data_IF_384567896978
#
_entry.id   IF_384567896978
#
_cell.length_a   1.000
_cell.length_b   1.000
_cell.length_c   1.000
_cell.angle_alpha   90.00
_cell.angle_beta   90.00
_cell.angle_gamma   90.00
#
_symmetry.space_group_name_H-M   'P 1'
#
loop_
_entity.id
_entity.type
_entity.pdbx_description
1 polymer ?
#
# COMPACT_ATOMS: atom_id res chain seq x y z
N UNK A 1 37.32 -8.68 -2.20
CA UNK A 1 36.02 -9.41 -1.93
C UNK A 1 35.53 -8.06 -0.98
N UNK A 2 34.84 -7.33 -1.28
CA UNK A 2 33.74 -6.66 -0.45
C UNK A 2 32.63 -5.87 -1.25
N UNK A 3 31.56 -6.99 -1.36
CA UNK A 3 29.94 -6.03 -1.77
C UNK A 3 29.53 -4.96 -0.88
N UNK A 4 29.84 -3.98 -1.09
CA UNK A 4 29.13 -2.78 -0.26
C UNK A 4 27.39 -3.51 -0.45
N UNK A 5 26.69 -3.46 0.77
CA UNK A 5 25.72 -3.79 1.12
C UNK A 5 24.88 -2.28 0.58
N UNK A 6 24.16 -2.61 -0.64
CA UNK A 6 23.53 -1.27 -0.97
C UNK A 6 22.53 -1.15 0.32
N UNK A 7 22.29 0.28 0.54
CA UNK A 7 21.44 0.89 1.54
C UNK A 7 19.90 0.64 1.20
N UNK A 8 19.31 -0.05 1.34
CA UNK A 8 17.90 -0.53 1.09
C UNK A 8 17.45 0.54 1.32
N UNK A 9 16.95 1.17 0.28
CA UNK A 9 16.41 2.60 0.26
C UNK A 9 14.56 2.42 0.23
N UNK A 10 14.89 2.83 2.16
CA UNK A 10 13.55 3.15 2.64
C UNK A 10 12.61 3.78 1.47
N UNK A 11 11.10 3.37 1.71
CA UNK A 11 10.43 4.83 1.09
C UNK A 11 10.00 5.40 2.38
N UNK A 12 9.52 6.55 1.77
CA UNK A 12 9.13 7.58 2.94
C UNK A 12 7.39 7.94 2.78
N UNK A 13 6.68 6.80 3.90
CA UNK A 13 4.96 6.89 3.85
C UNK A 13 4.31 7.94 3.68
N UNK A 14 3.13 8.64 2.98
CA UNK A 14 2.53 9.39 3.14
C UNK A 14 1.36 8.99 3.36
N UNK A 15 0.77 8.45 4.30
CA UNK A 15 -0.87 8.31 4.49
C UNK A 15 -1.92 9.30 3.53
N UNK A 16 -1.45 10.19 3.38
CA UNK A 16 -2.18 10.88 2.85
C UNK A 16 -2.37 10.76 1.14
N UNK A 17 -1.50 9.92 0.53
CA UNK A 17 -1.45 9.61 -1.21
C UNK A 17 -2.08 8.78 -1.04
N UNK A 18 -2.35 7.50 -0.07
CA UNK A 18 -2.67 6.24 -0.39
C UNK A 18 -3.81 6.48 0.61
N UNK A 19 -5.24 7.02 -0.05
CA UNK A 19 -6.61 7.08 0.18
C UNK A 19 -7.47 6.93 -0.48
N UNK A 20 -7.36 5.96 -0.94
CA UNK A 20 -7.94 5.31 -2.26
C UNK A 20 -8.29 3.94 -2.05
N UNK A 21 -9.44 3.18 -1.20
CA UNK A 21 -9.65 1.53 -0.82
C UNK A 21 -10.34 1.16 -1.76
N UNK A 22 -9.76 0.08 -2.12
CA UNK A 22 -10.16 -0.79 -3.52
C UNK A 22 -10.70 -1.80 -2.64
N UNK A 23 -10.80 -2.21 -2.18
CA UNK A 23 -11.24 -3.46 -1.58
C UNK A 23 -12.52 -3.12 -0.39
N UNK A 24 -13.09 -3.66 -0.53
CA UNK A 24 -13.62 -3.68 1.35
C UNK A 24 -13.26 -5.10 1.99
N UNK A 25 -13.26 -4.18 3.54
CA UNK A 25 -12.48 -4.87 4.85
C UNK A 25 -12.74 -6.77 4.37
N UNK A 26 -12.06 -7.19 4.35
CA UNK A 26 -12.47 -8.89 4.59
C UNK A 26 -11.18 -9.56 4.61
N UNK A 27 -11.15 -10.81 4.91
CA UNK A 27 -9.76 -11.91 5.18
C UNK A 27 -8.79 -11.70 3.63
N UNK A 28 -7.59 -11.68 4.26
CA UNK A 28 -6.50 -11.87 3.51
C UNK A 28 -6.03 -12.61 2.09
N UNK A 29 -6.63 -14.05 2.45
CA UNK A 29 -6.79 -14.65 1.48
C UNK A 29 -8.28 -14.12 0.12
N UNK A 30 -9.23 -13.01 0.57
CA UNK A 30 -10.70 -12.51 -0.25
C UNK A 30 -9.66 -11.49 -1.10
N UNK A 31 -8.62 -10.79 -0.62
CA UNK A 31 -8.21 -9.13 -0.83
C UNK A 31 -7.01 -9.94 -1.80
N UNK A 32 -6.69 -11.18 -2.18
CA UNK A 32 -5.21 -11.48 -2.27
C UNK A 32 -5.18 -11.27 -3.81
N UNK A 33 -6.23 -11.84 -4.68
CA UNK A 33 -6.62 -11.39 -5.97
C UNK A 33 -6.28 -10.07 -6.50
N UNK A 34 -6.91 -9.14 -5.32
CA UNK A 34 -6.38 -7.69 -5.44
C UNK A 34 -5.08 -6.92 -5.68
N UNK A 35 -4.21 -7.76 -4.66
CA UNK A 35 -2.99 -7.33 -4.66
C UNK A 35 -2.54 -8.11 -5.51
N UNK A 36 -2.08 -9.09 -6.43
CA UNK A 36 -1.73 -9.93 -7.42
C UNK A 36 -1.62 -9.29 -8.59
N UNK A 37 -3.53 -8.34 -8.72
CA UNK A 37 -3.64 -8.19 -10.01
C UNK A 37 -2.71 -6.45 -9.99
N UNK A 38 -2.65 -6.15 -8.82
CA UNK A 38 -1.59 -4.33 -8.65
C UNK A 38 -0.35 -4.94 -8.57
N UNK A 39 0.06 -5.80 -8.36
CA UNK A 39 1.20 -6.46 -8.70
C UNK A 39 2.00 -6.70 -9.44
N UNK A 40 0.84 -7.26 -10.57
CA UNK A 40 1.15 -7.40 -12.41
C UNK A 40 0.58 -6.01 -12.85
N UNK A 41 0.31 -5.42 -12.40
CA UNK A 41 -0.13 -3.73 -13.09
C UNK A 41 0.76 -2.86 -12.87
N UNK A 42 1.72 -2.85 -11.84
CA UNK A 42 2.93 -1.88 -11.54
C UNK A 42 1.83 -1.13 -10.69
N UNK A 43 1.05 -1.51 -9.85
CA UNK A 43 -0.08 -0.30 -8.59
C UNK A 43 1.25 0.21 -8.04
N UNK A 44 1.11 0.80 -7.28
CA UNK A 44 1.60 1.39 -6.01
C UNK A 44 0.58 1.55 -5.25
N UNK A 45 0.21 1.00 -4.48
CA UNK A 45 -0.62 0.35 -3.60
C UNK A 45 0.31 -0.08 -1.75
N UNK A 46 -0.78 0.31 -0.83
CA UNK A 46 -0.42 0.17 0.41
C UNK A 46 -1.87 -1.43 1.15
N UNK A 47 -1.21 -1.77 1.65
CA UNK A 47 -2.09 -2.91 2.75
C UNK A 47 -2.41 -2.93 4.00
N UNK A 48 -3.22 -2.73 4.37
CA UNK A 48 -3.71 -2.40 5.98
C UNK A 48 -4.71 -3.22 6.34
N UNK A 49 -4.39 -3.87 8.23
CA UNK A 49 -5.06 -4.64 8.43
C UNK A 49 -4.66 -5.62 9.79
N UNK A 50 -5.32 -6.56 10.34
CA UNK A 50 -5.29 -7.54 11.21
C UNK A 50 -6.05 -8.32 11.37
N UNK A 51 -5.90 -9.69 11.83
CA UNK A 51 -6.60 -10.74 11.82
C UNK A 51 -7.63 -10.97 10.54
N UNK A 52 -8.71 -10.73 10.99
CA UNK A 52 -9.63 -11.35 9.35
C UNK A 52 -9.99 -9.87 8.70
N UNK A 53 -9.19 -8.89 9.07
CA UNK A 53 -9.89 -7.33 8.31
C UNK A 53 -8.68 -6.93 7.70
N UNK A 54 -8.38 -7.13 6.33
CA UNK A 54 -7.23 -6.30 5.65
C UNK A 54 -8.10 -5.46 4.61
N UNK A 55 -7.64 -5.08 4.18
CA UNK A 55 -7.76 -3.80 2.90
C UNK A 55 -6.93 -2.82 2.27
N UNK A 56 -7.27 -3.00 1.07
CA UNK A 56 -5.81 -2.79 -0.16
C UNK A 56 -6.17 -1.30 -0.58
N UNK A 57 -5.64 -0.07 -0.31
CA UNK A 57 -5.22 0.97 -0.72
C UNK A 57 -4.56 1.92 -1.34
N UNK A 58 -4.61 2.21 -2.66
CA UNK A 58 -3.93 2.58 -3.95
C UNK A 58 -3.36 4.41 -3.78
N UNK A 59 -2.14 4.82 -4.59
CA UNK A 59 -2.23 6.12 -4.30
C UNK A 59 -3.30 6.49 -5.37
N UNK A 60 -3.90 7.52 -4.75
CA UNK A 60 -5.04 8.64 -5.65
C UNK A 60 -3.97 9.10 -6.89
N UNK A 61 -4.77 9.15 -8.06
CA UNK A 61 -4.58 9.54 -9.31
C UNK A 61 -5.44 10.57 -10.52
N UNK A 62 -5.00 11.08 -10.69
CA UNK A 62 -6.06 12.18 -11.27
C UNK A 62 -6.95 11.93 -12.13
N UNK A 63 -8.15 11.89 -11.64
CA UNK A 63 -9.29 11.30 -11.96
C UNK A 63 -10.16 10.19 -10.91
N UNK A 64 -9.73 10.38 -9.98
CA UNK A 64 -10.44 9.53 -8.89
C UNK A 64 -11.67 10.74 -7.94
N UNK A 65 -12.88 10.48 -8.11
CA UNK A 65 -13.81 11.00 -7.66
C UNK A 65 -13.94 10.41 -6.36
N UNK A 66 -14.10 9.27 -6.24
CA UNK A 66 -14.12 8.50 -5.10
C UNK A 66 -13.03 8.95 -4.06
N UNK A 67 -12.69 10.03 -3.62
CA UNK A 67 -11.79 10.41 -2.39
C UNK A 67 -12.78 10.37 -1.08
N UNK A 68 -12.61 9.28 -0.51
CA UNK A 68 -12.91 8.85 0.51
C UNK A 68 -12.22 10.17 1.54
N UNK A 69 -12.77 10.95 1.72
CA UNK A 69 -12.32 12.25 2.65
C UNK A 69 -11.77 11.86 3.87
N UNK A 70 -10.21 11.66 3.88
CA UNK A 70 -9.73 11.62 4.57
C UNK A 70 -9.86 11.91 6.29
N UNK A 71 -9.71 10.51 6.56
CA UNK A 71 -9.99 10.63 8.00
C UNK A 71 -9.09 8.54 8.31
N UNK A 72 -9.97 7.55 7.72
CA UNK A 72 -9.64 6.36 7.80
C UNK A 72 -8.30 5.73 6.73
N UNK A 73 -7.41 6.85 5.94
CA UNK A 73 -6.38 6.41 5.48
C UNK A 73 -5.57 5.49 6.50
N UNK A 74 -4.49 4.43 5.90
CA UNK A 74 -4.29 3.59 6.62
C UNK A 74 -2.74 4.37 7.36
N UNK A 75 -3.05 4.31 8.67
CA UNK A 75 -2.03 4.89 8.96
C UNK A 75 -0.53 4.42 9.68
N UNK A 76 -0.43 2.73 9.40
CA UNK A 76 0.54 2.23 9.96
C UNK A 76 0.29 1.04 8.87
N UNK A 77 0.61 0.84 7.46
CA UNK A 77 -0.15 -0.18 6.55
C UNK A 77 0.49 -1.32 6.93
N UNK A 78 0.27 -2.91 7.06
CA UNK A 78 1.27 -4.09 6.62
C UNK A 78 2.21 -3.96 6.20
N UNK A 79 1.67 -3.68 4.77
CA UNK A 79 2.48 -4.03 3.29
C UNK A 79 2.44 -2.60 2.72
N UNK A 80 3.34 -2.59 1.50
CA UNK A 80 3.61 -1.26 1.06
C UNK A 80 4.31 -1.81 -0.16
N UNK A 81 3.47 -1.43 -1.26
CA UNK A 81 4.05 -1.31 -2.56
C UNK A 81 4.11 -0.70 -4.06
N UNK A 82 5.43 -0.31 -4.25
CA UNK A 82 5.42 0.99 -5.11
C UNK A 82 5.80 0.13 -6.52
N UNK A 83 5.17 0.58 -7.51
CA UNK A 83 5.27 0.22 -8.43
C UNK A 83 5.47 -1.82 -8.42
N UNK A 84 3.81 -2.00 -8.08
CA UNK A 84 4.40 -3.44 -8.02
C UNK A 84 5.16 -4.35 -6.95
N UNK A 85 6.27 -3.88 -6.67
CA UNK A 85 7.33 -4.03 -5.82
C UNK A 85 6.89 -4.01 -4.24
N UNK A 86 7.60 -5.11 -3.68
CA UNK A 86 6.87 -4.51 -2.16
C UNK A 86 8.23 -3.88 -1.31
N UNK A 87 8.72 -2.93 -0.82
CA UNK A 87 9.33 -2.26 0.04
C UNK A 87 9.26 -2.04 1.22
N UNK A 88 10.10 -1.77 1.84
CA UNK A 88 10.32 -1.68 3.15
C UNK A 88 9.99 -0.06 3.52
N UNK A 89 9.48 0.59 4.51
CA UNK A 89 8.71 2.12 4.42
C UNK A 89 9.11 2.60 5.99
N UNK A 90 10.04 3.96 5.61
CA UNK A 90 9.42 4.25 7.55
C UNK A 90 8.25 5.60 7.04
N UNK A 91 7.35 5.37 8.47
CA UNK A 91 6.40 6.68 8.32
C UNK A 91 7.15 8.18 8.40
N UNK A 92 6.39 8.80 7.41
CA UNK A 92 7.11 10.38 7.16
C UNK A 92 6.02 10.63 8.88
N UNK A 93 7.67 11.45 9.68
CA UNK A 93 6.53 12.46 10.90
C UNK A 93 5.94 13.58 10.72
#
# INVERSE_FOLDING_TARGET
MAKKKETEEKFVYDAKKFCVPVTKIGSLESIQFVIDDFIEKDVSFCVDGSDERWEVWRMEEEGDSDKIKKKDYPRKPKFLYINGQKVDYVLKK
#
